data_IF_196869408815
#
_entry.id   IF_196869408815
#
_cell.length_a   1.000
_cell.length_b   1.000
_cell.length_c   1.000
_cell.angle_alpha   90.00
_cell.angle_beta   90.00
_cell.angle_gamma   90.00
#
_symmetry.space_group_name_H-M   'P 1'
#
loop_
_entity.id
_entity.type
_entity.pdbx_description
1 polymer ?
#
# COMPACT_ATOMS: atom_id res chain seq x y z
N UNK A 1 25.63 -19.86 -22.59
CA UNK A 1 24.55 -20.06 -21.27
C UNK A 1 24.59 -18.67 -20.54
N UNK A 2 24.67 -17.71 -21.36
CA UNK A 2 24.90 -15.99 -20.13
C UNK A 2 23.83 -15.36 -20.73
N UNK A 3 22.92 -15.13 -21.54
CA UNK A 3 21.58 -14.78 -21.50
C UNK A 3 20.52 -15.32 -20.37
N UNK A 4 20.58 -15.82 -19.76
CA UNK A 4 19.33 -16.83 -18.73
C UNK A 4 19.82 -16.10 -17.39
N UNK A 5 21.32 -15.88 -17.08
CA UNK A 5 21.54 -15.22 -15.91
C UNK A 5 20.95 -14.02 -15.67
N UNK A 6 20.97 -13.17 -16.88
CA UNK A 6 20.41 -11.45 -16.89
C UNK A 6 19.50 -11.73 -16.86
N UNK A 7 18.27 -12.49 -17.42
CA UNK A 7 17.23 -12.23 -16.63
C UNK A 7 16.29 -12.66 -15.64
N UNK A 8 17.23 -13.74 -14.68
CA UNK A 8 17.23 -13.70 -13.38
C UNK A 8 17.30 -12.66 -12.44
N UNK A 9 18.33 -11.68 -12.75
CA UNK A 9 18.61 -10.54 -12.08
C UNK A 9 18.13 -9.39 -12.58
N UNK A 10 17.22 -9.46 -13.36
CA UNK A 10 16.23 -8.58 -13.53
C UNK A 10 14.97 -8.41 -12.62
N UNK A 11 14.37 -10.15 -12.44
CA UNK A 11 13.27 -10.08 -11.70
C UNK A 11 13.78 -9.70 -10.42
N UNK A 12 14.53 -10.26 -10.01
CA UNK A 12 14.77 -9.86 -8.20
C UNK A 12 15.11 -8.26 -7.70
N UNK A 13 15.37 -7.54 -8.65
CA UNK A 13 15.43 -6.34 -8.69
C UNK A 13 14.12 -5.14 -8.81
N UNK A 14 13.02 -5.70 -9.12
CA UNK A 14 12.07 -5.41 -9.55
C UNK A 14 10.92 -4.77 -8.54
N UNK A 15 10.71 -5.45 -7.19
CA UNK A 15 9.67 -5.66 -6.61
C UNK A 15 10.01 -5.65 -4.90
N UNK A 16 10.72 -4.43 -4.80
CA UNK A 16 10.38 -3.57 -3.11
C UNK A 16 9.01 -2.83 -3.68
N UNK A 17 8.41 -2.75 -2.61
CA UNK A 17 7.33 -1.98 -2.87
C UNK A 17 7.82 -0.64 -2.44
N UNK A 18 7.43 0.61 -3.09
CA UNK A 18 7.63 1.88 -2.60
C UNK A 18 7.18 2.80 -2.92
N UNK A 19 7.16 4.56 -2.06
CA UNK A 19 6.46 5.16 -2.63
C UNK A 19 5.33 5.78 -2.07
N UNK A 20 4.46 6.52 -2.72
CA UNK A 20 3.28 6.66 -1.47
C UNK A 20 2.21 6.13 -1.64
N UNK A 21 1.28 5.43 -0.94
CA UNK A 21 0.26 4.41 -0.91
C UNK A 21 -0.88 5.24 -0.07
N UNK A 22 -1.53 5.68 -0.97
CA UNK A 22 -3.11 6.85 -0.62
C UNK A 22 -4.30 5.09 0.12
N UNK A 23 -4.68 5.27 1.28
CA UNK A 23 -5.37 4.04 1.22
C UNK A 23 -6.87 5.16 2.06
N UNK A 24 -7.88 4.89 1.94
CA UNK A 24 -8.99 5.17 1.99
C UNK A 24 -9.57 4.12 3.04
N UNK A 25 -10.39 4.45 4.21
CA UNK A 25 -11.06 3.54 5.48
C UNK A 25 -11.97 4.70 5.90
N UNK A 26 -13.30 3.89 6.39
CA UNK A 26 -14.11 4.45 7.35
C UNK A 26 -13.41 4.72 8.48
N UNK A 27 -13.45 5.77 9.50
CA UNK A 27 -13.13 6.15 10.38
C UNK A 27 -13.05 5.38 12.07
N UNK A 28 -14.20 4.32 11.90
CA UNK A 28 -14.29 3.28 12.97
C UNK A 28 -13.10 2.28 12.85
N UNK A 29 -13.22 1.96 11.04
CA UNK A 29 -12.03 0.43 10.61
C UNK A 29 -10.72 1.24 10.86
N UNK A 30 -10.32 2.45 10.49
CA UNK A 30 -8.84 3.16 10.93
C UNK A 30 -8.89 3.00 12.36
N UNK A 31 -9.41 3.64 12.70
CA UNK A 31 -9.01 3.88 14.09
C UNK A 31 -9.01 2.70 15.16
N UNK A 32 -9.94 1.74 15.15
CA UNK A 32 -9.77 0.44 15.66
C UNK A 32 -8.68 -0.67 14.81
N UNK A 33 -9.12 -1.11 13.80
CA UNK A 33 -8.45 -2.73 13.13
C UNK A 33 -6.99 -2.09 12.60
N UNK A 34 -6.92 -1.06 11.38
CA UNK A 34 -6.33 -0.87 11.01
C UNK A 34 -5.00 -0.34 11.64
N UNK A 35 -5.07 0.28 12.31
CA UNK A 35 -3.79 1.52 13.02
C UNK A 35 -2.87 0.30 14.05
N UNK A 36 -3.64 -0.94 14.32
CA UNK A 36 -3.23 -2.07 15.06
C UNK A 36 -2.19 -2.73 14.04
N UNK A 37 -2.30 -3.29 13.15
CA UNK A 37 -1.59 -3.83 12.03
C UNK A 37 -0.59 -2.78 10.89
N UNK A 38 -0.72 -1.27 11.37
CA UNK A 38 0.08 -0.71 10.60
C UNK A 38 1.64 -0.93 10.64
N UNK A 39 1.84 -1.14 12.08
CA UNK A 39 3.54 -1.20 12.64
C UNK A 39 4.39 -2.68 12.07
N UNK A 40 3.26 -3.60 11.51
CA UNK A 40 3.61 -4.55 11.21
C UNK A 40 4.25 -4.33 9.66
N UNK A 41 3.32 -3.40 8.57
CA UNK A 41 2.74 -3.00 7.88
C UNK A 41 4.46 -2.63 7.33
N UNK A 42 4.81 -1.27 8.04
CA UNK A 42 5.72 -0.79 7.86
C UNK A 42 7.13 -1.12 8.10
N UNK A 43 6.99 -2.02 9.08
CA UNK A 43 8.41 -2.57 9.14
C UNK A 43 8.61 -3.39 8.07
N UNK A 44 7.58 -4.47 7.62
CA UNK A 44 7.73 -5.03 6.42
C UNK A 44 7.90 -4.20 4.86
N UNK A 45 7.50 -3.08 5.20
CA UNK A 45 7.64 -2.06 4.02
C UNK A 45 7.82 -0.81 4.08
N UNK A 46 9.38 -0.49 4.45
CA UNK A 46 10.45 0.69 5.14
C UNK A 46 10.41 1.65 3.96
N UNK A 47 9.93 1.34 2.91
CA UNK A 47 10.30 2.32 1.19
C UNK A 47 8.50 3.05 0.88
N UNK A 48 7.58 2.21 1.35
CA UNK A 48 6.60 3.05 1.29
C UNK A 48 5.74 4.17 2.52
N UNK A 49 5.45 5.02 2.35
CA UNK A 49 4.83 6.17 2.88
C UNK A 49 2.99 6.08 2.95
N UNK A 50 3.00 5.88 3.68
CA UNK A 50 1.58 5.64 3.95
C UNK A 50 0.87 6.63 4.15
N UNK A 51 -0.13 7.32 3.61
CA UNK A 51 -1.35 7.95 3.67
C UNK A 51 -2.48 7.47 3.88
N UNK A 52 -3.53 7.28 5.21
CA UNK A 52 -4.04 7.13 5.63
C UNK A 52 -5.55 8.23 5.46
N UNK A 53 -6.56 8.15 4.63
CA UNK A 53 -7.82 9.23 4.72
C UNK A 53 -9.08 8.43 5.04
N UNK A 54 -9.43 8.88 6.42
CA UNK A 54 -10.20 8.44 7.00
C UNK A 54 -11.44 9.19 7.18
N UNK A 55 -12.46 8.87 5.83
CA UNK A 55 -13.85 8.86 5.50
C UNK A 55 -14.93 8.14 6.37
N UNK A 56 -16.48 8.36 6.14
CA UNK A 56 -17.11 7.65 6.62
C UNK A 56 -17.82 7.63 5.36
N UNK A 57 -17.88 8.53 4.01
CA UNK A 57 -18.46 8.95 2.85
C UNK A 57 -17.72 7.89 2.00
N UNK A 58 -18.20 6.77 0.60
CA UNK A 58 -17.62 6.32 -0.37
C UNK A 58 -16.71 7.61 -1.12
N UNK A 59 -15.04 7.68 -0.94
CA UNK A 59 -14.40 8.02 -1.74
C UNK A 59 -14.41 7.86 -3.14
N UNK A 60 -14.47 8.79 -4.36
CA UNK A 60 -14.53 8.17 -5.54
C UNK A 60 -12.91 7.75 -6.16
N UNK A 61 -12.47 6.66 -6.06
CA UNK A 61 -11.42 6.10 -6.36
C UNK A 61 -10.92 5.77 -7.82
N UNK A 62 -12.18 6.41 -8.74
CA UNK A 62 -12.37 7.00 -10.33
C UNK A 62 -10.82 8.14 -10.20
N UNK A 63 -11.79 8.87 -9.71
CA UNK A 63 -10.81 10.70 -9.54
C UNK A 63 -9.60 10.31 -8.81
N UNK A 64 -9.36 8.99 -8.53
CA UNK A 64 -7.48 8.59 -7.82
C UNK A 64 -7.46 9.65 -6.69
N UNK A 65 -8.35 9.55 -5.63
CA UNK A 65 -8.11 10.25 -4.40
C UNK A 65 -7.55 9.46 -3.22
N UNK A 66 -7.63 8.01 -3.79
CA UNK A 66 -6.68 6.75 -3.38
C UNK A 66 -6.55 5.83 -4.18
N UNK A 67 -5.27 5.16 -3.63
CA UNK A 67 -4.93 4.15 -5.00
C UNK A 67 -5.80 2.87 -4.44
N UNK A 68 -6.63 2.97 -2.90
CA UNK A 68 -7.43 1.46 -2.62
C UNK A 68 -8.09 1.94 -1.60
N UNK A 69 -9.34 1.34 -1.27
CA UNK A 69 -10.07 1.25 0.01
C UNK A 69 -10.64 0.08 0.74
N UNK A 70 -10.65 0.52 1.82
CA UNK A 70 -11.09 -0.75 2.65
C UNK A 70 -12.45 -0.08 3.61
N UNK A 71 -13.50 -1.22 2.76
CA UNK A 71 -14.52 -0.78 3.35
C UNK A 71 -14.98 -2.27 3.92
N UNK A 72 -16.61 -2.36 4.49
CA UNK A 72 -17.30 -3.12 5.32
C UNK A 72 -18.53 -3.09 4.41
#
# INVERSE_FOLDING_TARGET
MQLESVRVRLTEAKDRPSGLLKVSTTVGLGTGWLTERLPEFIELYPDIELQLILDNEELDLTMRQADCAIRM
#
